data_IF_043502080456
#
_entry.id   IF_043502080456
#
_cell.length_a   1.000
_cell.length_b   1.000
_cell.length_c   1.000
_cell.angle_alpha   90.00
_cell.angle_beta   90.00
_cell.angle_gamma   90.00
#
_symmetry.space_group_name_H-M   'P 1'
#
loop_
_entity.id
_entity.type
_entity.pdbx_description
1 polymer ?
#
# COMPACT_ATOMS: atom_id res chain seq x y z
N UNK A 1 8.56 -13.22 -84.06
CA UNK A 1 9.27 -12.95 -82.19
C UNK A 1 8.62 -13.76 -81.94
N UNK A 2 8.23 -15.05 -81.73
CA UNK A 2 7.61 -16.10 -80.62
C UNK A 2 8.47 -16.54 -79.67
N UNK A 3 7.50 -16.85 -78.72
CA UNK A 3 8.03 -17.44 -77.28
C UNK A 3 8.57 -18.95 -77.10
N UNK A 4 9.24 -19.34 -76.58
CA UNK A 4 9.66 -20.58 -75.89
C UNK A 4 10.31 -20.59 -74.70
N UNK A 5 9.18 -21.22 -73.77
CA UNK A 5 9.33 -21.66 -72.40
C UNK A 5 10.70 -22.54 -72.08
N UNK A 6 11.44 -22.29 -71.11
CA UNK A 6 12.29 -23.35 -70.52
C UNK A 6 12.20 -23.22 -69.20
N UNK A 7 11.26 -24.25 -68.30
CA UNK A 7 11.77 -24.33 -67.08
C UNK A 7 12.98 -24.98 -66.49
N UNK A 8 13.62 -24.55 -65.11
CA UNK A 8 14.84 -25.19 -64.72
C UNK A 8 14.16 -25.63 -63.47
N UNK A 9 13.89 -27.03 -63.12
CA UNK A 9 14.28 -27.52 -61.83
C UNK A 9 15.57 -27.94 -61.82
N UNK A 10 16.40 -27.30 -60.29
CA UNK A 10 17.17 -27.67 -59.73
C UNK A 10 17.04 -28.06 -58.97
N UNK A 11 17.16 -29.37 -58.06
CA UNK A 11 16.76 -30.15 -57.05
C UNK A 11 17.50 -30.21 -56.18
N UNK A 12 17.97 -30.23 -55.07
CA UNK A 12 18.50 -30.68 -54.03
C UNK A 12 19.59 -29.81 -53.12
N UNK A 13 19.56 -29.40 -52.38
CA UNK A 13 20.56 -29.83 -51.30
C UNK A 13 20.20 -29.50 -50.20
N UNK A 14 19.36 -29.89 -48.97
CA UNK A 14 19.38 -29.49 -48.31
C UNK A 14 20.30 -29.48 -47.22
N UNK A 15 19.89 -28.20 -46.57
CA UNK A 15 20.60 -27.06 -45.78
C UNK A 15 19.85 -27.24 -44.32
N UNK A 16 19.45 -28.25 -43.63
CA UNK A 16 19.17 -27.53 -42.51
C UNK A 16 19.49 -26.52 -41.60
N UNK A 17 19.22 -25.26 -42.12
CA UNK A 17 19.53 -24.78 -40.67
C UNK A 17 18.20 -24.58 -39.59
N UNK A 18 19.08 -25.24 -39.01
CA UNK A 18 18.73 -25.38 -37.42
C UNK A 18 18.70 -23.97 -37.21
N UNK A 19 17.93 -23.06 -37.19
CA UNK A 19 17.51 -21.85 -36.73
C UNK A 19 17.61 -22.14 -35.33
N UNK A 20 17.88 -22.43 -34.19
CA UNK A 20 18.07 -22.34 -32.75
C UNK A 20 17.30 -20.82 -32.28
N UNK A 21 15.99 -20.81 -32.37
CA UNK A 21 15.42 -19.81 -31.93
C UNK A 21 16.26 -19.75 -30.07
N UNK A 22 17.34 -19.22 -30.19
CA UNK A 22 17.70 -18.53 -29.18
C UNK A 22 17.13 -17.75 -28.62
N UNK A 23 15.75 -17.76 -27.49
CA UNK A 23 14.93 -16.97 -27.05
C UNK A 23 15.62 -15.70 -26.29
N UNK A 24 15.60 -14.71 -27.24
CA UNK A 24 16.01 -13.14 -26.64
C UNK A 24 15.31 -12.32 -26.50
N UNK A 25 14.53 -13.84 -24.66
CA UNK A 25 13.99 -12.84 -23.79
C UNK A 25 14.38 -12.71 -22.26
N UNK A 26 15.44 -13.11 -22.61
CA UNK A 26 16.19 -12.50 -21.19
C UNK A 26 16.17 -10.67 -21.49
N UNK A 27 15.38 -10.09 -20.95
CA UNK A 27 15.51 -8.77 -20.47
C UNK A 27 16.29 -9.26 -19.48
N UNK A 28 17.38 -7.49 -19.51
CA UNK A 28 18.61 -8.02 -18.58
C UNK A 28 17.79 -7.25 -17.33
N UNK A 29 17.85 -8.02 -16.04
CA UNK A 29 17.54 -7.99 -15.30
C UNK A 29 18.50 -6.80 -14.81
N UNK A 30 18.17 -5.67 -15.06
CA UNK A 30 18.42 -4.28 -14.29
C UNK A 30 18.65 -4.76 -12.90
N UNK A 31 20.33 -4.87 -12.56
CA UNK A 31 19.96 -4.63 -10.88
C UNK A 31 20.10 -2.99 -10.59
N UNK A 32 18.34 -2.78 -10.03
CA UNK A 32 18.23 -1.76 -10.01
C UNK A 32 18.80 -1.46 -9.37
N UNK A 33 19.10 0.20 -9.09
CA UNK A 33 19.88 0.82 -8.28
C UNK A 33 19.31 0.88 -7.55
N UNK A 34 19.54 0.49 -6.18
CA UNK A 34 18.45 1.06 -5.13
C UNK A 34 19.36 2.13 -4.35
N UNK A 35 18.83 3.28 -4.50
CA UNK A 35 19.32 4.48 -3.70
C UNK A 35 19.35 3.89 -2.05
N UNK A 36 20.90 4.35 -1.32
CA UNK A 36 20.70 4.10 0.46
C UNK A 36 19.46 5.10 1.15
N UNK A 37 18.70 6.28 0.28
CA UNK A 37 17.59 6.88 0.95
C UNK A 37 16.94 6.63 -0.32
N UNK A 38 15.64 6.63 0.44
CA UNK A 38 14.32 7.07 -0.71
C UNK A 38 13.59 7.63 -0.02
N UNK A 39 12.53 8.27 -0.44
CA UNK A 39 11.61 8.87 0.38
C UNK A 39 10.14 9.41 -0.90
N UNK A 40 9.56 8.66 -0.64
CA UNK A 40 7.61 8.76 -2.06
C UNK A 40 7.62 10.07 -1.61
N UNK A 41 7.55 10.68 -0.41
CA UNK A 41 6.91 12.11 -0.14
C UNK A 41 7.84 13.15 -0.76
N UNK A 42 9.09 12.95 -1.35
CA UNK A 42 9.93 14.24 -1.46
C UNK A 42 10.22 13.54 -3.34
N UNK A 43 9.15 13.12 -3.68
CA UNK A 43 9.43 13.26 -5.56
C UNK A 43 8.36 14.07 -6.13
N UNK A 44 8.66 14.23 -6.91
CA UNK A 44 7.62 15.56 -7.50
C UNK A 44 6.11 14.82 -8.15
N UNK A 45 6.14 13.85 -8.75
CA UNK A 45 4.75 12.69 -8.95
C UNK A 45 4.02 13.34 -7.41
N UNK A 46 4.43 13.58 -6.36
CA UNK A 46 3.66 12.92 -5.23
C UNK A 46 3.11 14.70 -4.79
N UNK A 47 3.46 15.41 -5.13
CA UNK A 47 3.19 17.05 -4.84
C UNK A 47 1.51 17.40 -5.39
N UNK A 48 0.70 16.64 -6.25
CA UNK A 48 -0.62 16.43 -6.80
C UNK A 48 -1.25 15.77 -5.81
N UNK A 49 -0.72 15.24 -5.18
CA UNK A 49 -1.60 14.47 -4.51
C UNK A 49 -1.69 14.40 -2.49
N UNK A 50 -2.44 14.10 -1.87
CA UNK A 50 -2.62 15.14 -0.71
C UNK A 50 -2.26 14.02 0.08
N UNK A 51 -0.96 14.22 0.93
CA UNK A 51 0.20 13.48 1.43
C UNK A 51 -0.18 14.40 2.78
N UNK A 52 -1.17 14.55 3.52
CA UNK A 52 -1.64 14.96 5.04
C UNK A 52 -1.74 13.54 5.52
N UNK A 53 -0.91 13.54 6.40
CA UNK A 53 -0.86 12.99 7.83
C UNK A 53 -2.19 12.53 8.41
N UNK A 54 -2.92 11.85 8.77
CA UNK A 54 -4.62 11.18 9.40
C UNK A 54 -3.98 11.95 10.72
N UNK A 55 -4.93 12.17 11.11
CA UNK A 55 -5.48 12.09 12.98
C UNK A 55 -6.55 11.24 13.27
N UNK A 56 -6.34 10.40 13.57
CA UNK A 56 -7.50 9.30 14.09
C UNK A 56 -7.92 9.32 14.69
N UNK A 57 -7.76 10.52 16.04
CA UNK A 57 -9.00 11.22 17.19
C UNK A 57 -8.67 10.22 18.05
N UNK A 58 -9.91 9.82 18.39
CA UNK A 58 -10.50 9.01 19.95
C UNK A 58 -10.52 7.96 19.26
N UNK A 59 -10.64 7.00 17.90
CA UNK A 59 -10.74 6.28 17.73
C UNK A 59 -9.53 5.15 17.37
N UNK A 60 -8.79 5.05 18.72
CA UNK A 60 -7.55 4.70 17.92
C UNK A 60 -7.26 2.87 17.59
N UNK A 61 -7.91 1.79 17.77
CA UNK A 61 -8.43 0.75 16.91
C UNK A 61 -8.21 0.99 15.79
N UNK A 62 -9.20 2.18 15.33
CA UNK A 62 -9.06 1.98 13.41
C UNK A 62 -8.44 2.76 12.51
N UNK A 63 -7.07 2.93 13.56
CA UNK A 63 -6.30 2.90 12.88
C UNK A 63 -5.60 2.09 11.22
N UNK A 64 -5.94 0.87 11.29
CA UNK A 64 -5.92 0.24 9.63
C UNK A 64 -6.61 0.94 8.50
N UNK A 65 -7.91 1.44 8.91
CA UNK A 65 -8.99 1.79 8.46
C UNK A 65 -8.07 2.93 7.51
N UNK A 66 -7.68 4.10 8.01
CA UNK A 66 -6.40 4.93 7.42
C UNK A 66 -5.45 4.70 6.93
N UNK A 67 -4.86 4.03 7.42
CA UNK A 67 -3.64 3.49 6.78
C UNK A 67 -3.63 2.45 5.30
N UNK A 68 -4.77 1.56 5.26
CA UNK A 68 -5.17 1.17 4.26
C UNK A 68 -5.59 2.10 2.74
N UNK A 69 -6.63 3.00 3.78
CA UNK A 69 -7.15 3.63 2.48
C UNK A 69 -5.94 4.72 2.28
N UNK A 70 -5.16 5.65 3.18
CA UNK A 70 -4.41 6.20 2.61
C UNK A 70 -3.28 5.48 1.61
N UNK A 71 -2.49 4.44 1.73
CA UNK A 71 -1.60 3.61 1.07
C UNK A 71 -2.40 3.16 -0.32
N UNK A 72 -3.80 2.64 -0.67
CA UNK A 72 -4.30 2.63 -1.64
C UNK A 72 -4.36 3.89 -2.47
N UNK A 73 -5.19 5.27 -1.58
CA UNK A 73 -5.57 6.04 -2.47
C UNK A 73 -3.48 7.08 -2.89
N UNK A 74 -2.61 7.13 -2.51
CA UNK A 74 -1.65 7.24 -2.94
C UNK A 74 -1.33 7.07 -3.75
N UNK A 75 -1.00 4.98 -4.11
CA UNK A 75 -0.34 4.56 -5.13
C UNK A 75 -1.19 4.80 -6.23
N UNK A 76 -2.67 5.13 -6.32
CA UNK A 76 -3.60 5.74 -7.36
C UNK A 76 -3.21 6.89 -7.89
N UNK A 77 -2.67 7.80 -7.19
CA UNK A 77 -2.59 9.13 -7.07
C UNK A 77 -1.22 9.54 -7.90
N UNK A 78 -0.16 8.83 -7.60
CA UNK A 78 1.60 8.74 -8.12
C UNK A 78 1.14 8.24 -9.58
N UNK A 79 0.21 7.53 -10.09
CA UNK A 79 -0.45 6.44 -11.16
C UNK A 79 -1.02 7.27 -12.45
N UNK A 80 -1.78 8.47 -11.58
CA UNK A 80 -2.91 9.21 -12.41
C UNK A 80 -2.27 10.22 -12.95
N UNK A 81 -2.51 10.63 -13.86
CA UNK A 81 -2.63 12.10 -14.71
C UNK A 81 -3.38 13.05 -14.01
N UNK A 82 -4.75 12.35 -13.53
CA UNK A 82 -5.89 12.89 -12.94
C UNK A 82 -6.40 12.93 -11.16
N UNK A 83 -6.21 13.96 -10.59
CA UNK A 83 -6.79 13.93 -9.08
C UNK A 83 -7.42 13.38 -8.80
N UNK A 84 -6.88 11.80 -8.19
CA UNK A 84 -7.85 10.94 -7.67
C UNK A 84 -8.61 11.35 -6.42
N UNK A 85 -9.76 10.54 -6.12
CA UNK A 85 -10.27 11.23 -4.64
C UNK A 85 -9.71 10.25 -3.59
N UNK A 86 -9.57 10.63 -2.43
CA UNK A 86 -9.60 10.12 -1.38
C UNK A 86 -10.27 8.99 -0.89
N UNK A 87 -10.20 7.95 -0.27
CA UNK A 87 -11.39 6.84 -0.28
C UNK A 87 -11.45 7.10 1.56
N UNK A 88 -12.74 6.91 1.23
CA UNK A 88 -13.38 6.46 2.87
C UNK A 88 -12.97 5.64 3.92
N UNK A 89 -12.09 6.20 5.18
CA UNK A 89 -11.90 5.59 5.73
C UNK A 89 -12.83 4.60 7.12
N UNK A 90 -14.24 5.42 6.57
CA UNK A 90 -15.12 5.57 7.78
C UNK A 90 -16.00 3.99 7.43
N UNK A 91 -16.04 4.07 5.92
CA UNK A 91 -16.80 2.91 4.90
C UNK A 91 -15.60 1.56 5.83
N UNK A 92 -14.56 1.67 5.13
CA UNK A 92 -13.92 0.50 5.81
C UNK A 92 -14.01 0.33 6.81
N UNK A 93 -14.00 0.59 7.74
CA UNK A 93 -13.90 0.90 9.31
C UNK A 93 -15.23 -0.02 9.75
N UNK A 94 -16.58 0.67 9.26
CA UNK A 94 -17.80 0.32 9.67
C UNK A 94 -18.10 -1.17 8.77
N UNK A 95 -17.92 -1.21 7.55
CA UNK A 95 -17.92 -2.20 6.33
C UNK A 95 -17.09 -3.56 6.64
N UNK A 96 -15.83 -3.79 7.01
CA UNK A 96 -15.11 -4.30 6.97
C UNK A 96 -15.78 -4.98 8.06
N UNK A 97 -16.27 -6.50 8.13
CA UNK A 97 -16.30 -7.96 8.97
C UNK A 97 -14.99 -7.92 10.08
N UNK A 98 -15.26 -7.48 11.35
CA UNK A 98 -14.18 -7.97 12.75
C UNK A 98 -15.62 -7.69 13.53
N UNK A 99 -15.69 -8.57 14.63
CA UNK A 99 -16.45 -8.88 15.87
C UNK A 99 -15.84 -8.18 16.65
N UNK A 100 -14.82 -8.04 17.27
CA UNK A 100 -14.87 -6.43 18.26
C UNK A 100 -15.21 -5.17 17.91
N UNK A 101 -15.00 -4.54 18.98
CA UNK A 101 -15.41 -2.57 19.11
C UNK A 101 -13.81 -2.52 17.82
N UNK A 102 -14.16 -1.83 16.76
CA UNK A 102 -13.31 -1.79 15.73
C UNK A 102 -12.44 -0.65 16.15
N UNK A 103 -12.95 0.40 16.87
CA UNK A 103 -12.40 1.61 17.15
C UNK A 103 -11.65 2.02 18.70
N UNK A 104 -12.14 0.78 19.86
CA UNK A 104 -11.78 1.12 21.17
C UNK A 104 -10.71 -0.67 20.72
N UNK A 105 -10.81 -1.52 19.97
CA UNK A 105 -9.97 -2.64 20.17
C UNK A 105 -9.21 -2.58 19.26
N UNK A 106 -7.83 -3.16 19.59
CA UNK A 106 -6.80 -2.93 18.63
C UNK A 106 -6.61 -4.09 18.21
N UNK A 107 -5.86 -4.44 16.66
CA UNK A 107 -6.03 -5.69 16.16
C UNK A 107 -4.73 -7.18 17.09
N UNK A 108 -5.49 -7.89 17.65
CA UNK A 108 -4.73 -8.85 18.27
C UNK A 108 -3.94 -10.02 17.25
N UNK A 109 -3.98 -10.01 16.15
CA UNK A 109 -3.61 -11.01 15.07
C UNK A 109 -4.22 -10.27 13.42
N UNK A 110 -3.03 -10.44 12.82
CA UNK A 110 -3.27 -10.32 11.04
C UNK A 110 -4.21 -10.83 10.88
N UNK A 111 -5.37 -11.59 11.23
CA UNK A 111 -6.30 -12.01 10.20
C UNK A 111 -7.51 -10.86 9.82
N UNK A 112 -7.36 -10.02 10.67
CA UNK A 112 -8.21 -8.81 10.07
C UNK A 112 -7.89 -8.44 8.59
N UNK A 113 -6.12 -8.41 8.39
CA UNK A 113 -5.96 -8.01 7.10
C UNK A 113 -6.79 -9.30 6.06
N UNK A 114 -7.08 -10.17 6.08
CA UNK A 114 -8.18 -10.92 5.43
C UNK A 114 -8.79 -10.23 4.90
N UNK A 115 -9.84 -9.83 6.11
CA UNK A 115 -11.20 -8.78 5.80
C UNK A 115 -11.28 -7.36 5.43
N UNK A 116 -10.06 -7.12 5.56
CA UNK A 116 -9.72 -5.77 4.91
C UNK A 116 -9.27 -6.03 2.85
N UNK A 117 -8.55 -6.56 3.09
CA UNK A 117 -8.03 -7.27 1.58
C UNK A 117 -9.40 -7.65 0.51
N UNK A 118 -10.66 -8.83 1.19
CA UNK A 118 -11.32 -9.30 0.49
C UNK A 118 -12.48 -7.88 0.20
N UNK A 119 -12.61 -6.93 1.55
CA UNK A 119 -13.20 -5.99 1.31
C UNK A 119 -12.85 -4.67 0.44
N UNK A 120 -11.88 -4.44 0.13
CA UNK A 120 -11.68 -3.53 -1.06
C UNK A 120 -11.02 -4.26 -2.40
N UNK A 121 -11.35 -5.61 -2.49
CA UNK A 121 -10.81 -5.92 -3.33
C UNK A 121 -12.46 -6.50 -4.05
N UNK A 122 -13.68 -6.83 -3.54
CA UNK A 122 -14.79 -7.09 -3.40
C UNK A 122 -15.71 -5.91 -3.79
N UNK A 123 -15.72 -5.55 -2.60
CA UNK A 123 -16.60 -3.97 -2.23
C UNK A 123 -15.68 -3.00 -2.84
N UNK A 124 -14.95 -2.66 -2.34
CA UNK A 124 -14.38 -1.39 -2.91
C UNK A 124 -14.74 -0.46 -2.08
N UNK A 125 -14.14 1.18 -2.19
CA UNK A 125 -14.52 2.31 -1.09
C UNK A 125 -15.01 3.52 -2.18
N UNK A 126 -15.89 4.33 -1.38
CA UNK A 126 -16.48 5.60 -1.74
C UNK A 126 -15.11 6.27 -1.26
N UNK A 127 -15.60 7.59 -1.72
CA UNK A 127 -14.67 8.74 -1.46
C UNK A 127 -15.02 9.45 0.16
N UNK A 128 -13.85 9.86 0.68
CA UNK A 128 -14.45 10.72 1.77
C UNK A 128 -15.04 11.95 2.10
N UNK A 129 -15.76 12.02 0.55
CA UNK A 129 -16.38 13.10 1.04
C UNK A 129 -17.76 12.22 0.75
N UNK A 130 -18.39 11.12 0.42
CA UNK A 130 -19.16 10.19 0.30
C UNK A 130 -19.67 10.26 2.34
N UNK A 131 -18.74 9.66 2.72
CA UNK A 131 -18.17 8.88 4.15
C UNK A 131 -17.54 9.51 5.18
N UNK A 132 -17.68 10.61 5.92
CA UNK A 132 -16.61 11.32 6.07
C UNK A 132 -16.48 10.55 7.81
N UNK A 133 -14.93 10.74 8.03
CA UNK A 133 -14.79 10.05 8.87
C UNK A 133 -14.88 10.69 10.70
N UNK A 134 -15.48 10.00 11.09
CA UNK A 134 -16.33 10.41 12.82
C UNK A 134 -15.18 10.82 13.74
N UNK A 135 -14.37 10.27 13.94
CA UNK A 135 -13.35 10.58 15.06
C UNK A 135 -13.98 10.24 16.25
N UNK A 136 -14.91 9.53 16.47
CA UNK A 136 -15.25 9.55 17.56
C UNK A 136 -15.59 7.77 18.67
N UNK A 137 -15.18 7.69 19.66
CA UNK A 137 -16.07 6.48 20.41
C UNK A 137 -17.13 5.64 20.46
N UNK A 138 -18.09 6.69 20.29
CA UNK A 138 -19.18 6.71 20.53
C UNK A 138 -19.90 5.58 19.68
N UNK A 139 -19.50 4.91 18.21
CA UNK A 139 -19.89 3.56 17.56
C UNK A 139 -20.25 2.57 18.30
N UNK A 140 -22.04 2.55 18.14
CA UNK A 140 -22.48 0.89 18.10
C UNK A 140 -22.19 0.84 16.56
N UNK A 141 -20.80 0.25 16.30
CA UNK A 141 -20.11 0.17 15.33
C UNK A 141 -21.02 -1.60 14.88
N UNK A 142 -22.23 -1.63 15.61
CA UNK A 142 -23.23 -2.77 15.20
C UNK A 142 -24.09 -2.16 13.99
N UNK A 143 -24.16 -0.86 14.06
CA UNK A 143 -24.54 -0.01 12.86
C UNK A 143 -24.16 -0.95 11.52
N UNK A 144 -24.75 -1.12 10.82
CA UNK A 144 -25.15 -2.03 9.68
C UNK A 144 -24.21 -0.46 9.19
N UNK A 145 -23.40 -1.33 7.35
CA UNK A 145 -22.43 -0.44 6.81
C UNK A 145 -23.33 0.41 5.94
N UNK A 146 -23.00 1.50 6.17
CA UNK A 146 -23.98 2.68 5.28
C UNK A 146 -24.22 2.34 3.67
N UNK A 147 -25.49 2.48 3.50
CA UNK A 147 -25.83 2.34 2.33
C UNK A 147 -26.03 3.59 1.13
N UNK A 148 -25.57 4.73 1.89
CA UNK A 148 -25.63 6.12 1.67
C UNK A 148 -24.63 6.75 1.60
N UNK A 149 -24.27 8.00 1.28
CA UNK A 149 -23.32 9.39 2.08
C UNK A 149 -24.26 9.81 2.97
N UNK A 150 -23.44 10.06 3.66
CA UNK A 150 -23.79 11.50 4.84
C UNK A 150 -24.15 12.57 4.10
N UNK A 151 -23.80 12.82 3.09
CA UNK A 151 -24.70 14.02 2.05
C UNK A 151 -25.04 13.23 0.81
N UNK A 152 -26.46 13.31 0.28
CA UNK A 152 -27.30 12.95 -0.45
C UNK A 152 -26.70 13.46 -1.36
N UNK A 153 -26.30 14.43 -1.62
CA UNK A 153 -25.91 15.42 -2.98
C UNK A 153 -24.73 14.31 -3.98
N UNK A 154 -24.02 13.60 -3.05
CA UNK A 154 -22.87 12.63 -3.44
C UNK A 154 -23.55 11.05 -4.12
N UNK A 155 -22.87 10.52 -5.11
CA UNK A 155 -23.41 9.18 -5.32
C UNK A 155 -21.94 8.76 -4.63
N UNK A 156 -22.89 7.15 -4.01
CA UNK A 156 -21.77 6.31 -3.65
C UNK A 156 -21.55 5.35 -4.88
N UNK A 157 -20.55 5.44 -4.72
CA UNK A 157 -19.21 4.88 -6.22
C UNK A 157 -18.10 4.28 -5.79
N UNK A 158 -17.89 2.69 -6.02
CA UNK A 158 -16.78 1.71 -5.65
C UNK A 158 -15.37 1.60 -6.29
N UNK A 159 -14.27 2.28 -5.48
CA UNK A 159 -13.31 2.20 -6.04
C UNK A 159 -12.32 0.95 -5.35
N UNK A 160 -12.64 0.00 -6.06
CA UNK A 160 -11.86 -1.22 -6.07
C UNK A 160 -10.20 -1.10 -5.99
N UNK A 161 -9.53 -1.90 -4.87
CA UNK A 161 -7.91 -2.23 -5.37
C UNK A 161 -7.73 -3.38 -6.30
N UNK A 162 -7.21 -3.43 -7.11
CA UNK A 162 -7.03 -4.44 -8.23
C UNK A 162 -6.35 -5.79 -7.22
N UNK A 163 -5.10 -5.35 -6.35
CA UNK A 163 -4.82 -6.66 -5.80
C UNK A 163 -4.13 -6.30 -5.03
N UNK A 164 -3.76 -6.80 -3.82
CA UNK A 164 -2.97 -6.45 -2.64
C UNK A 164 -1.83 -7.98 -2.27
N UNK A 165 -0.74 -7.55 -2.13
CA UNK A 165 0.13 -8.79 -2.03
C UNK A 165 0.98 -8.92 -0.96
N UNK A 166 1.04 -9.65 -0.26
CA UNK A 166 2.18 -9.80 1.10
C UNK A 166 4.18 -9.88 0.33
N UNK A 167 4.47 -8.74 0.75
CA UNK A 167 6.06 -8.42 0.34
C UNK A 167 7.20 -9.26 1.34
N UNK A 168 7.75 -10.09 1.07
CA UNK A 168 8.24 -10.91 2.14
C UNK A 168 10.13 -10.40 2.47
N UNK A 169 10.34 -9.99 1.33
CA UNK A 169 11.76 -9.54 1.01
C UNK A 169 12.33 -7.97 1.12
N UNK A 170 13.05 -7.20 1.60
CA UNK A 170 13.28 -6.11 1.58
C UNK A 170 13.41 -5.43 0.38
N UNK A 171 14.26 -6.37 -0.76
CA UNK A 171 14.16 -6.36 -2.29
C UNK A 171 12.62 -5.81 -2.74
N UNK A 172 11.79 -6.72 -2.48
CA UNK A 172 10.55 -6.47 -3.32
C UNK A 172 9.66 -5.80 -2.56
N UNK A 173 9.92 -5.16 -1.12
CA UNK A 173 9.15 -3.91 -0.67
C UNK A 173 10.18 -2.39 -1.01
N UNK A 174 10.91 -2.27 -1.72
CA UNK A 174 11.79 -1.67 -1.88
C UNK A 174 11.09 -1.37 -3.46
N UNK A 175 11.73 -2.39 -3.95
CA UNK A 175 10.99 -2.25 -5.53
C UNK A 175 9.54 -2.08 -5.75
N UNK A 176 8.60 -2.01 -5.06
CA UNK A 176 7.46 -1.90 -4.78
C UNK A 176 7.20 -0.21 -4.51
N UNK A 177 7.87 -0.16 -3.43
CA UNK A 177 7.92 2.02 -3.43
C UNK A 177 8.53 2.79 -4.07
N UNK A 178 9.37 2.03 -4.84
CA UNK A 178 10.03 2.67 -6.43
C UNK A 178 8.58 2.80 -7.25
N UNK A 179 8.07 1.16 -7.38
CA UNK A 179 7.70 1.85 -8.65
C UNK A 179 6.43 1.63 -8.57
N UNK A 180 5.44 1.52 -7.75
CA UNK A 180 3.81 1.37 -6.87
C UNK A 180 3.83 2.65 -6.30
N UNK A 181 4.61 2.42 -5.06
CA UNK A 181 4.42 3.54 -3.91
C UNK A 181 4.26 3.05 -3.05
N UNK A 182 3.70 3.98 -1.77
CA UNK A 182 4.11 3.46 -0.39
C UNK A 182 3.05 1.57 -0.20
N UNK A 183 3.60 0.98 1.28
CA UNK A 183 3.20 -0.07 1.36
C UNK A 183 2.39 0.18 3.00
N UNK A 184 1.53 -1.05 3.29
CA UNK A 184 1.44 -1.27 4.55
C UNK A 184 1.98 -1.98 5.58
N UNK A 185 2.34 -1.58 6.60
CA UNK A 185 3.24 -2.14 7.81
C UNK A 185 2.58 -2.94 8.52
N UNK A 186 2.32 -4.03 8.81
CA UNK A 186 1.60 -4.06 10.49
C UNK A 186 2.77 -4.19 11.65
N UNK A 187 2.66 -4.06 12.61
CA UNK A 187 3.40 -3.77 13.34
C UNK A 187 2.93 -3.66 14.75
N UNK A 188 3.41 -4.86 15.60
CA UNK A 188 3.33 -5.13 16.94
C UNK A 188 4.16 -3.72 17.80
N UNK A 189 3.05 -3.15 18.46
CA UNK A 189 3.20 -2.05 18.87
C UNK A 189 3.03 -1.80 20.70
N UNK A 190 3.95 -1.05 21.77
CA UNK A 190 3.00 -1.17 22.97
C UNK A 190 3.30 0.23 23.41
N UNK A 191 3.37 0.91 24.67
CA UNK A 191 3.55 2.03 25.47
C UNK A 191 4.52 3.00 24.63
N UNK A 192 5.67 2.56 24.27
CA UNK A 192 6.82 3.28 24.22
C UNK A 192 6.60 3.67 22.69
N UNK A 193 5.77 3.67 21.90
CA UNK A 193 5.00 4.09 20.48
C UNK A 193 4.75 5.35 20.89
N UNK A 194 3.73 5.47 21.87
CA UNK A 194 3.38 6.74 22.51
C UNK A 194 3.74 7.40 22.52
N UNK A 195 5.01 7.37 23.19
CA UNK A 195 6.46 8.01 23.81
C UNK A 195 7.77 8.48 22.76
N UNK A 196 7.24 7.98 21.12
CA UNK A 196 8.39 8.37 20.42
C UNK A 196 8.16 9.56 19.78
N UNK A 197 9.41 10.05 20.18
CA UNK A 197 9.60 11.57 19.27
C UNK A 197 10.29 11.53 18.13
N UNK A 198 11.65 11.17 18.06
CA UNK A 198 12.66 10.82 16.69
C UNK A 198 13.67 9.57 17.04
N UNK A 199 14.10 9.09 15.96
CA UNK A 199 15.20 8.06 15.98
C UNK A 199 14.62 7.07 15.52
N UNK A 200 15.42 5.89 15.86
CA UNK A 200 14.93 4.39 15.58
C UNK A 200 13.82 3.65 16.52
N UNK A 201 12.35 3.58 16.41
CA UNK A 201 11.63 2.74 17.71
C UNK A 201 12.01 1.54 17.62
N UNK A 202 11.89 1.74 18.83
CA UNK A 202 12.42 0.20 19.71
C UNK A 202 11.54 0.07 20.73
N UNK A 203 11.06 -1.32 20.95
CA UNK A 203 10.20 -1.69 22.04
C UNK A 203 10.57 -1.81 23.14
N UNK A 204 10.45 -1.29 24.53
CA UNK A 204 11.39 -1.19 25.27
C UNK A 204 11.46 -3.07 26.11
N UNK A 205 11.84 -3.32 26.93
CA UNK A 205 11.69 -4.74 27.74
C UNK A 205 10.75 -4.97 28.57
N UNK A 206 10.18 -3.92 28.94
CA UNK A 206 9.13 -3.37 30.13
C UNK A 206 8.28 -2.85 29.62
N UNK A 207 7.65 -2.90 28.10
CA UNK A 207 6.68 -2.07 27.05
C UNK A 207 5.12 -3.06 27.22
N UNK A 208 4.15 -2.13 27.52
CA UNK A 208 3.10 -3.09 27.56
C UNK A 208 2.38 -3.30 26.07
N UNK A 209 2.34 -4.38 25.66
CA UNK A 209 1.94 -4.87 24.49
C UNK A 209 0.47 -4.29 23.76
N UNK A 210 0.46 -3.53 23.27
CA UNK A 210 -0.79 -3.12 22.74
C UNK A 210 -1.70 -3.96 21.66
N UNK A 211 -0.68 -4.51 20.82
CA UNK A 211 -1.37 -5.33 19.97
C UNK A 211 -0.84 -4.65 18.15
N UNK A 212 -1.97 -4.75 17.32
CA UNK A 212 -0.84 -4.50 16.35
C UNK A 212 -1.59 -3.00 15.67
N UNK A 213 -0.65 -2.18 15.30
CA UNK A 213 -0.61 -1.21 14.96
C UNK A 213 -0.30 -1.17 13.16
N UNK A 214 -0.77 -0.34 12.13
CA UNK A 214 -0.59 -0.56 10.85
C UNK A 214 -0.12 1.02 10.80
N UNK A 215 1.35 0.96 9.99
CA UNK A 215 2.09 1.97 9.63
C UNK A 215 2.32 1.94 8.37
N UNK A 216 2.15 3.00 7.40
CA UNK A 216 2.02 3.16 5.80
C UNK A 216 4.11 3.45 5.55
N UNK A 217 4.66 2.65 5.10
CA UNK A 217 5.87 2.55 4.39
C UNK A 217 6.08 3.63 3.40
N UNK A 218 6.62 4.60 3.57
CA UNK A 218 6.78 5.84 2.34
C UNK A 218 8.43 5.62 2.08
N UNK A 219 9.22 5.13 2.47
CA UNK A 219 10.40 5.08 1.98
C UNK A 219 11.26 4.33 2.94
N UNK A 220 13.15 4.27 2.97
CA UNK A 220 14.27 3.49 4.04
C UNK A 220 15.02 4.57 3.75
N UNK A 221 16.15 3.92 4.69
CA UNK A 221 17.39 4.40 4.96
C UNK A 221 18.20 2.71 4.80
N UNK A 222 19.31 3.08 4.47
CA UNK A 222 20.36 1.97 4.69
C UNK A 222 21.42 2.50 5.34
N UNK A 223 21.62 1.56 6.70
CA UNK A 223 22.83 2.12 6.94
C UNK A 223 24.32 1.55 6.50
N UNK A 224 25.61 1.81 6.84
CA UNK A 224 26.44 1.05 6.03
C UNK A 224 26.71 0.12 6.15
N UNK A 225 26.29 -0.80 7.50
CA UNK A 225 26.28 -2.13 7.49
C UNK A 225 25.17 -3.25 6.88
N UNK A 226 24.54 -2.39 5.94
CA UNK A 226 22.92 -2.91 5.18
C UNK A 226 21.61 -3.08 6.00
N UNK A 227 21.90 -2.92 6.77
CA UNK A 227 20.73 -2.41 8.00
C UNK A 227 19.57 -1.30 7.43
N UNK A 228 18.55 -2.01 7.32
CA UNK A 228 17.61 -1.19 6.82
C UNK A 228 16.31 -0.32 7.82
N UNK A 229 15.94 0.76 7.92
CA UNK A 229 15.39 1.47 8.47
C UNK A 229 14.30 2.02 7.68
N UNK A 230 13.22 1.98 8.05
CA UNK A 230 12.04 2.06 7.39
C UNK A 230 11.09 3.42 8.07
N UNK A 231 10.86 4.10 6.83
CA UNK A 231 10.46 5.93 7.26
C UNK A 231 9.07 5.39 7.08
N UNK A 232 8.08 5.34 7.98
CA UNK A 232 6.69 5.00 8.11
C UNK A 232 5.91 6.63 8.48
N UNK A 233 4.93 6.90 8.42
CA UNK A 233 3.83 7.11 8.16
C UNK A 233 2.85 6.52 9.30
N UNK A 234 1.89 7.35 10.40
CA UNK A 234 1.55 6.84 11.36
C UNK A 234 0.34 7.78 11.54
N UNK A 235 -0.92 7.60 12.51
CA UNK A 235 -2.16 8.25 12.20
C UNK A 235 -2.59 8.68 13.20
N UNK A 236 -1.92 9.77 13.50
CA UNK A 236 -1.28 10.58 14.83
C UNK A 236 -0.96 11.93 14.70
N UNK A 237 -1.31 12.52 13.27
CA UNK A 237 -1.46 13.66 12.25
C UNK A 237 0.29 14.31 12.80
N UNK A 238 0.50 15.17 12.35
CA UNK A 238 1.91 15.94 11.83
C UNK A 238 2.32 15.98 13.22
N UNK A 239 1.82 16.57 14.59
CA UNK A 239 2.45 16.73 15.78
C UNK A 239 3.20 15.83 16.29
N UNK A 240 3.22 14.52 16.16
CA UNK A 240 3.60 13.53 16.45
C UNK A 240 5.13 13.06 15.91
N UNK A 241 5.92 12.38 16.59
CA UNK A 241 7.10 12.06 15.87
C UNK A 241 7.61 13.36 15.53
N UNK A 242 8.22 12.67 14.35
CA UNK A 242 9.05 13.62 12.90
C UNK A 242 7.64 13.61 12.58
N UNK A 243 6.51 14.91 12.51
CA UNK A 243 5.74 15.25 11.62
C UNK A 243 4.97 14.50 10.69
N UNK A 244 4.96 13.27 12.20
CA UNK A 244 3.76 11.99 11.91
C UNK A 244 4.73 10.95 11.35
N UNK A 245 5.79 11.16 11.39
CA UNK A 245 6.43 9.41 10.96
C UNK A 245 6.86 8.48 11.92
N UNK A 246 7.48 7.87 11.95
CA UNK A 246 8.20 6.77 12.94
C UNK A 246 9.11 6.05 12.02
N UNK A 247 10.13 5.84 12.49
CA UNK A 247 11.74 5.21 11.69
C UNK A 247 11.43 3.41 12.66
N UNK A 248 11.44 2.59 11.81
CA UNK A 248 11.13 1.13 11.90
C UNK A 248 12.00 0.09 11.38
N UNK A 249 12.96 -0.25 12.08
CA UNK A 249 13.78 -1.52 11.73
C UNK A 249 13.15 -2.22 11.02
N UNK A 250 13.67 -3.62 10.29
CA UNK A 250 13.67 -4.53 8.99
C UNK A 250 13.07 -6.02 10.11
N UNK A 251 12.88 -5.41 11.76
CA UNK A 251 12.80 -7.08 11.90
C UNK A 251 11.18 -7.63 12.07
N UNK A 252 10.74 -8.88 11.76
CA UNK A 252 9.38 -9.64 11.90
C UNK A 252 8.19 -8.68 11.90
N UNK A 253 8.03 -8.30 10.22
CA UNK A 253 6.91 -7.17 10.04
C UNK A 253 6.13 -8.02 8.77
N UNK A 254 4.99 -7.72 8.88
CA UNK A 254 4.39 -8.47 8.36
C UNK A 254 3.59 -6.88 7.09
N UNK A 255 4.34 -7.07 5.90
CA UNK A 255 4.14 -6.16 4.80
C UNK A 255 3.46 -6.12 3.58
N UNK A 256 2.29 -5.53 3.01
CA UNK A 256 1.70 -5.44 2.37
C UNK A 256 1.66 -4.09 1.27
N UNK A 257 1.82 -4.92 0.23
CA UNK A 257 1.79 -3.76 -1.26
C UNK A 257 0.53 -3.94 -2.11
N UNK A 258 0.46 -2.54 -2.81
CA UNK A 258 -0.95 -2.44 -3.38
C UNK A 258 -0.66 -2.01 -5.17
N UNK A 259 -1.48 -2.70 -5.79
CA UNK A 259 -1.24 -2.67 -7.20
C UNK A 259 -2.30 -1.55 -7.87
N UNK A 260 -2.58 -0.45 -6.95
CA UNK A 260 -3.48 0.83 -7.12
C UNK A 260 -5.47 0.29 -7.58
N UNK A 261 -6.27 0.71 -8.18
CA UNK A 261 -7.59 0.42 -8.37
C UNK A 261 -7.60 -0.49 -9.91
N UNK A 262 -8.78 -1.30 -9.20
CA UNK A 262 -9.64 -2.36 -10.37
C UNK A 262 -10.08 -0.94 -11.61
N UNK A 263 -9.73 -0.93 -12.61
CA UNK A 263 -9.90 -0.04 -13.58
C UNK A 263 -10.47 -0.84 -14.85
#
# INVERSE_FOLDING_TARGET
>A
MNRYTTLTIVVTSCVLLLVTLVSLEQTPSFLTYRPKEYDVTLITQIDNCDQTVFLEGLCQGGNWAHIFTQTLYLTNCLRSSSKQPRLSAEELLQCTKWDEDKCSATPKSLKIVNSIKNFLIENGLSSNKCLSYKQTVNFNLKNKCPIRCDDLSFKKSELRAKDLLELTSTQDIQDHIINKGPVVMALKYGSSLNEYSSGLYTIKNDDQEFGIRFLMIVGWHTEIDGKITWKSLNSFGTQYGVDGRVNVGEKNQYILGYFGFDV
#
